data_IF_616659940676
#
_entry.id   IF_616659940676
#
_cell.length_a   1.000
_cell.length_b   1.000
_cell.length_c   1.000
_cell.angle_alpha   90.00
_cell.angle_beta   90.00
_cell.angle_gamma   90.00
#
_symmetry.space_group_name_H-M   'P 1'
#
loop_
_entity.id
_entity.type
_entity.pdbx_description
1 polymer ?
#
# COMPACT_ATOMS: atom_id res chain seq x y z
N UNK A 1 12.07 74.38 -8.36
CA UNK A 1 12.63 73.46 -7.62
C UNK A 1 11.64 72.55 -6.90
N UNK A 2 11.24 71.54 -7.03
CA UNK A 2 9.61 71.20 -6.75
C UNK A 2 10.20 69.56 -6.69
N UNK A 3 10.61 69.19 -5.82
CA UNK A 3 10.74 67.85 -5.63
C UNK A 3 9.26 67.03 -4.76
N UNK A 4 8.36 66.59 -5.47
CA UNK A 4 7.65 65.51 -5.13
C UNK A 4 8.22 63.94 -4.71
N UNK A 5 7.84 63.37 -3.61
CA UNK A 5 8.34 62.13 -3.76
C UNK A 5 7.41 61.14 -4.14
N UNK A 6 8.12 60.06 -4.84
CA UNK A 6 7.26 58.74 -5.28
C UNK A 6 6.97 57.78 -4.24
N UNK A 7 5.67 57.73 -3.91
CA UNK A 7 5.24 56.94 -3.13
C UNK A 7 5.31 55.53 -3.80
N UNK A 8 5.79 54.76 -3.23
CA UNK A 8 6.19 52.79 -3.71
C UNK A 8 4.64 52.90 -2.49
N UNK A 9 3.60 52.23 -3.27
CA UNK A 9 2.64 51.61 -3.07
C UNK A 9 2.61 49.76 -3.01
N UNK A 10 3.65 49.49 -2.13
CA UNK A 10 3.14 48.04 -2.61
C UNK A 10 2.21 47.31 -3.17
N UNK A 11 1.94 46.94 -4.55
CA UNK A 11 1.00 46.18 -5.40
C UNK A 11 0.63 44.82 -4.63
N UNK A 12 -0.70 44.88 -4.22
CA UNK A 12 -1.07 43.66 -3.39
C UNK A 12 -1.61 43.18 -4.57
N UNK A 13 -1.82 43.18 -5.56
CA UNK A 13 -2.97 42.17 -6.68
C UNK A 13 -2.44 40.98 -6.88
N UNK A 14 -0.80 40.73 -6.12
CA UNK A 14 -0.38 39.06 -6.90
C UNK A 14 -0.88 38.06 -5.89
N UNK A 15 -1.93 38.42 -4.60
CA UNK A 15 -2.23 37.17 -3.81
C UNK A 15 -3.60 36.80 -3.70
N UNK A 16 -4.26 37.62 -4.78
CA UNK A 16 -5.50 36.99 -5.64
C UNK A 16 -5.46 35.44 -6.58
N UNK A 17 -4.76 35.26 -7.12
CA UNK A 17 -5.00 34.28 -7.77
C UNK A 17 -4.68 32.98 -7.83
N UNK A 18 -3.95 32.83 -6.37
CA UNK A 18 -3.67 31.49 -6.04
C UNK A 18 -5.13 30.92 -5.40
N UNK A 19 -6.03 31.34 -5.03
CA UNK A 19 -7.05 31.29 -4.38
C UNK A 19 -8.04 30.39 -5.09
N UNK A 20 -8.34 30.14 -5.74
CA UNK A 20 -9.23 29.25 -7.00
C UNK A 20 -9.05 28.10 -7.40
N UNK A 21 -8.10 27.26 -6.88
CA UNK A 21 -8.24 25.96 -6.71
C UNK A 21 -9.49 25.40 -6.73
N UNK A 22 -10.54 25.63 -7.06
CA UNK A 22 -11.64 24.85 -7.17
C UNK A 22 -11.75 23.35 -6.54
N UNK A 23 -11.53 23.16 -5.63
CA UNK A 23 -11.57 21.54 -5.00
C UNK A 23 -12.74 21.18 -5.01
N UNK A 24 -13.25 20.54 -6.18
CA UNK A 24 -14.10 19.41 -6.01
C UNK A 24 -14.49 18.89 -4.58
N UNK A 25 -15.49 18.48 -4.72
CA UNK A 25 -15.84 17.82 -3.64
C UNK A 25 -15.24 16.86 -3.62
N UNK A 26 -14.54 15.70 -2.86
CA UNK A 26 -13.84 14.26 -3.37
C UNK A 26 -15.53 13.56 -3.31
N UNK A 27 -15.08 12.62 -4.41
CA UNK A 27 -16.34 11.93 -5.37
C UNK A 27 -16.42 10.63 -4.48
N UNK A 28 -18.14 10.54 -3.31
CA UNK A 28 -18.26 9.56 -2.30
C UNK A 28 -17.46 8.37 -3.12
N UNK A 29 -17.76 7.75 -4.13
CA UNK A 29 -16.62 6.22 -4.92
C UNK A 29 -15.39 6.46 -4.40
N UNK A 30 -14.57 7.74 -4.48
CA UNK A 30 -12.95 7.67 -4.19
C UNK A 30 -12.65 7.27 -2.57
N UNK A 31 -13.30 7.83 -1.93
CA UNK A 31 -13.36 8.06 -0.42
C UNK A 31 -13.33 6.06 -0.04
N UNK A 32 -14.74 5.72 -0.55
CA UNK A 32 -14.83 4.68 -0.24
C UNK A 32 -14.13 3.29 -1.30
N UNK A 33 -13.32 3.54 -2.41
CA UNK A 33 -12.43 2.59 -2.79
C UNK A 33 -11.42 2.85 -2.03
N UNK A 34 -10.74 4.17 -1.35
CA UNK A 34 -9.97 4.29 -0.76
C UNK A 34 -9.99 3.40 0.59
N UNK A 35 -10.76 3.64 0.95
CA UNK A 35 -10.98 2.94 2.30
C UNK A 35 -11.37 1.16 2.34
N UNK A 36 -11.62 0.81 0.90
CA UNK A 36 -12.13 -0.56 1.01
C UNK A 36 -10.54 -1.36 0.75
N UNK A 37 -9.60 -0.51 -0.03
CA UNK A 37 -8.34 -0.71 -0.06
C UNK A 37 -7.41 -1.16 1.13
N UNK A 38 -7.45 -0.18 2.13
CA UNK A 38 -6.57 -0.06 3.62
C UNK A 38 -7.81 -1.16 4.03
N UNK A 39 -9.16 -1.43 3.62
CA UNK A 39 -9.77 -3.02 4.46
C UNK A 39 -8.85 -4.30 4.03
N UNK A 40 -8.69 -4.11 2.35
CA UNK A 40 -8.55 -5.02 2.07
C UNK A 40 -6.30 -5.48 2.26
N UNK A 41 -5.46 -4.72 2.28
CA UNK A 41 -4.26 -4.56 2.77
C UNK A 41 -4.39 -5.31 4.43
N UNK A 42 -5.24 -4.48 5.11
CA UNK A 42 -4.91 -5.21 6.81
C UNK A 42 -5.23 -6.73 6.47
N UNK A 43 -6.59 -7.18 6.11
CA UNK A 43 -7.06 -8.38 6.26
C UNK A 43 -5.32 -9.02 5.32
N UNK A 44 -5.09 -8.94 4.10
CA UNK A 44 -3.39 -9.34 3.89
C UNK A 44 -2.75 -9.66 4.55
N UNK A 45 -2.44 -8.23 5.17
CA UNK A 45 -0.72 -8.29 6.15
C UNK A 45 -1.34 -8.95 7.44
N UNK A 46 -2.55 -8.90 7.85
CA UNK A 46 -3.09 -10.00 8.74
C UNK A 46 -3.04 -11.72 8.51
N UNK A 47 -3.12 -12.27 7.21
CA UNK A 47 -3.61 -13.33 7.01
C UNK A 47 -2.10 -13.75 6.63
N UNK A 48 -1.57 -13.23 5.44
CA UNK A 48 -0.31 -13.82 4.50
C UNK A 48 1.06 -13.45 5.21
N UNK A 49 1.07 -12.57 5.67
CA UNK A 49 2.44 -11.64 6.43
C UNK A 49 2.80 -12.23 7.73
N UNK A 50 1.78 -12.26 8.95
CA UNK A 50 1.39 -12.40 10.17
C UNK A 50 1.73 -14.13 10.24
N UNK A 51 0.58 -14.34 9.41
CA UNK A 51 -0.79 -15.92 10.32
C UNK A 51 0.02 -17.07 9.13
N UNK A 52 -0.94 -16.73 7.83
CA UNK A 52 -0.78 -18.18 7.10
C UNK A 52 0.54 -18.36 6.81
N UNK A 53 1.42 -17.87 6.28
CA UNK A 53 2.79 -18.35 6.30
C UNK A 53 3.49 -18.48 7.08
N UNK A 54 3.30 -18.04 7.98
CA UNK A 54 4.41 -18.51 9.27
C UNK A 54 3.75 -19.59 9.60
N UNK A 55 2.51 -20.23 10.10
CA UNK A 55 1.53 -21.47 10.08
C UNK A 55 2.08 -22.14 9.68
N UNK A 56 2.26 -22.19 8.06
CA UNK A 56 1.98 -23.25 7.04
C UNK A 56 3.67 -23.85 6.82
N UNK A 57 4.62 -22.98 7.20
CA UNK A 57 5.68 -22.96 7.14
C UNK A 57 6.64 -23.81 8.53
N UNK A 58 5.65 -23.91 9.46
CA UNK A 58 5.97 -23.92 10.95
C UNK A 58 4.86 -25.62 11.25
N UNK A 59 3.81 -25.48 10.52
CA UNK A 59 3.27 -26.24 11.18
C UNK A 59 2.85 -27.74 10.05
N UNK A 60 2.60 -26.97 8.56
CA UNK A 60 2.75 -27.81 7.93
C UNK A 60 3.92 -28.51 7.13
N UNK A 61 4.53 -27.85 7.09
CA UNK A 61 5.99 -28.48 6.43
C UNK A 61 7.34 -28.55 8.26
N UNK A 62 6.90 -28.45 9.01
CA UNK A 62 7.85 -28.84 9.94
C UNK A 62 9.40 -28.37 10.31
N UNK A 63 8.96 -26.78 9.73
CA UNK A 63 10.41 -26.05 9.44
C UNK A 63 10.85 -24.79 10.19
N UNK A 64 11.97 -24.23 10.41
CA UNK A 64 11.93 -23.02 11.07
C UNK A 64 11.98 -21.90 10.87
N UNK A 65 10.93 -21.16 11.80
CA UNK A 65 10.63 -19.54 11.26
C UNK A 65 11.44 -18.74 10.82
N UNK A 66 13.04 -19.25 10.43
CA UNK A 66 14.08 -18.87 10.16
C UNK A 66 13.80 -18.19 8.30
N UNK A 67 13.29 -19.54 7.40
CA UNK A 67 12.28 -19.21 6.34
C UNK A 67 12.00 -18.09 5.87
N UNK A 68 10.88 -17.62 7.01
CA UNK A 68 9.70 -17.07 6.92
C UNK A 68 10.49 -15.35 6.91
N UNK A 69 10.99 -15.66 7.96
CA UNK A 69 11.89 -14.61 8.47
C UNK A 69 12.68 -13.84 7.73
N UNK A 70 13.68 -14.65 7.00
CA UNK A 70 14.67 -14.59 5.67
C UNK A 70 14.03 -13.88 4.31
N UNK A 71 12.55 -14.70 4.21
CA UNK A 71 11.66 -14.09 2.92
C UNK A 71 11.04 -12.75 3.22
N UNK A 72 10.97 -11.84 4.30
CA UNK A 72 9.78 -11.01 4.95
C UNK A 72 11.57 -10.08 4.72
N UNK A 73 13.06 -10.22 5.58
CA UNK A 73 13.90 -9.29 5.24
C UNK A 73 14.31 -9.35 3.87
N UNK A 74 14.49 -10.34 3.23
CA UNK A 74 15.03 -9.99 1.15
C UNK A 74 14.16 -9.51 0.65
N UNK A 75 12.64 -9.35 0.93
CA UNK A 75 11.55 -8.65 0.30
C UNK A 75 11.64 -7.29 0.55
N UNK A 76 12.02 -6.81 2.08
CA UNK A 76 11.93 -5.93 2.74
C UNK A 76 13.25 -4.65 1.97
N UNK A 77 14.08 -5.78 1.92
CA UNK A 77 15.18 -4.92 1.85
C UNK A 77 15.49 -4.60 0.15
N UNK A 78 14.36 -5.63 -0.91
CA UNK A 78 14.55 -5.26 -2.17
C UNK A 78 13.58 -4.18 -2.17
N UNK A 79 12.65 -3.87 -1.39
CA UNK A 79 11.75 -2.98 -1.41
C UNK A 79 11.88 -1.33 -1.11
N UNK A 80 13.29 -1.30 -0.11
CA UNK A 80 13.69 -0.62 0.18
C UNK A 80 14.42 0.29 -0.78
N UNK A 81 15.55 -0.62 -1.62
CA UNK A 81 16.10 -0.19 -2.73
C UNK A 81 15.19 0.26 -3.92
N UNK A 82 14.20 -0.44 -4.31
CA UNK A 82 13.21 -0.21 -5.58
C UNK A 82 12.52 0.71 -5.47
N UNK A 83 11.60 0.67 -4.32
CA UNK A 83 10.61 1.67 -4.46
C UNK A 83 10.86 3.14 -4.33
N UNK A 84 11.97 3.52 -3.99
CA UNK A 84 12.43 5.19 -4.28
C UNK A 84 12.60 5.68 -5.83
N UNK A 85 13.00 4.23 -6.60
CA UNK A 85 13.16 4.35 -7.72
C UNK A 85 11.73 4.07 -8.86
N UNK A 86 11.10 3.29 -8.24
CA UNK A 86 9.51 2.75 -8.97
C UNK A 86 8.69 4.51 -8.56
N UNK A 87 8.99 4.46 -7.14
CA UNK A 87 8.38 6.08 -6.96
C UNK A 87 8.92 7.30 -7.93
N UNK A 88 9.84 7.47 -7.77
CA UNK A 88 10.26 8.61 -9.19
C UNK A 88 10.26 8.26 -10.57
N UNK A 89 10.11 7.04 -10.83
CA UNK A 89 9.29 7.10 -12.13
C UNK A 89 7.73 6.78 -11.95
N UNK A 90 6.88 6.32 -11.03
CA UNK A 90 5.55 7.09 -11.17
C UNK A 90 4.94 8.31 -11.40
N UNK A 91 6.06 8.99 -10.19
CA UNK A 91 5.90 10.57 -10.66
C UNK A 91 5.97 11.32 -11.54
N UNK A 92 6.99 10.64 -12.31
CA UNK A 92 7.26 11.05 -13.59
C UNK A 92 6.27 11.18 -15.03
N UNK A 93 5.54 9.78 -14.73
CA UNK A 93 4.59 9.56 -15.42
C UNK A 93 2.96 10.38 -14.98
N UNK A 94 3.26 11.00 -14.09
CA UNK A 94 1.93 11.26 -13.95
C UNK A 94 0.81 10.48 -13.11
N UNK A 95 0.61 9.29 -13.48
CA UNK A 95 -0.76 8.46 -13.16
C UNK A 95 0.03 7.60 -12.31
N UNK A 96 -0.25 7.64 -11.03
CA UNK A 96 -0.12 7.06 -9.75
C UNK A 96 -1.19 5.37 -9.68
N UNK A 97 -2.42 5.36 -10.20
CA UNK A 97 -3.22 4.37 -10.18
C UNK A 97 -2.66 2.68 -10.61
N UNK A 98 -2.28 3.05 -12.34
CA UNK A 98 -2.15 1.75 -13.21
C UNK A 98 -0.88 0.94 -11.93
N UNK A 99 -0.11 1.80 -11.54
CA UNK A 99 1.12 0.99 -10.63
C UNK A 99 0.62 0.35 -9.66
N UNK A 100 0.23 0.98 -9.09
CA UNK A 100 -0.66 0.46 -7.71
C UNK A 100 -1.60 -1.18 -7.79
N UNK A 101 -2.29 -0.75 -9.10
CA UNK A 101 -3.26 -1.81 -10.13
C UNK A 101 -2.34 -3.10 -9.98
N UNK A 102 -1.15 -2.53 -10.89
CA UNK A 102 -0.06 -4.00 -11.38
C UNK A 102 0.15 -4.65 -9.98
N UNK A 103 0.83 -3.44 -9.34
CA UNK A 103 1.47 -4.13 -7.96
C UNK A 103 0.74 -5.12 -6.86
N UNK A 104 -0.80 -4.27 -7.19
CA UNK A 104 -1.66 -5.35 -6.47
C UNK A 104 -1.71 -6.81 -7.25
N UNK A 105 -2.29 -6.76 -8.25
CA UNK A 105 -2.44 -7.96 -9.30
C UNK A 105 -0.94 -9.01 -8.88
N UNK A 106 0.06 -8.21 -9.29
CA UNK A 106 1.29 -9.19 -8.81
C UNK A 106 1.52 -10.23 -7.24
N UNK A 107 0.65 -8.88 -6.51
CA UNK A 107 0.73 -9.24 -5.18
C UNK A 107 -0.29 -10.40 -4.92
N UNK A 108 -1.43 -10.14 -5.53
CA UNK A 108 -2.66 -11.61 -5.46
C UNK A 108 -2.20 -12.94 -6.18
N UNK A 109 -1.64 -12.94 -7.40
CA UNK A 109 -0.80 -13.74 -8.53
C UNK A 109 -0.03 -14.64 -7.50
N UNK A 110 0.93 -13.66 -6.49
CA UNK A 110 2.29 -14.58 -5.83
C UNK A 110 1.40 -15.24 -4.67
N UNK A 111 0.62 -14.55 -4.07
CA UNK A 111 -0.14 -15.06 -2.99
C UNK A 111 -1.00 -16.99 -3.54
N UNK A 112 -1.70 -16.64 -4.94
CA UNK A 112 -2.23 -17.63 -5.34
C UNK A 112 -1.39 -18.49 -6.14
N UNK A 113 -0.08 -18.31 -6.34
CA UNK A 113 0.97 -18.83 -6.39
C UNK A 113 1.33 -20.20 -5.27
N UNK A 114 1.23 -19.19 -4.38
CA UNK A 114 1.53 -19.83 -2.29
C UNK A 114 0.78 -21.19 -2.85
N UNK A 115 -0.40 -20.58 -2.69
CA UNK A 115 -1.67 -21.59 -2.57
C UNK A 115 -1.58 -23.07 -3.49
N UNK A 116 -1.35 -22.86 -4.96
CA UNK A 116 -0.59 -23.83 -5.77
C UNK A 116 0.02 -24.58 -5.87
N UNK A 117 1.33 -24.22 -4.82
CA UNK A 117 2.40 -25.12 -4.71
C UNK A 117 2.08 -25.58 -3.35
N UNK A 118 1.42 -25.06 -2.59
CA UNK A 118 1.28 -25.84 -1.35
C UNK A 118 0.22 -27.38 -1.71
N UNK A 119 -0.67 -27.40 -3.17
CA UNK A 119 -1.08 -28.37 -3.09
C UNK A 119 -0.59 -29.21 -4.04
N UNK A 120 0.46 -28.38 -5.36
CA UNK A 120 0.86 -29.04 -6.40
C UNK A 120 2.55 -29.96 -6.32
N UNK A 121 3.13 -29.15 -5.54
CA UNK A 121 4.21 -29.65 -5.06
C UNK A 121 4.32 -30.41 -3.60
N UNK A 122 4.94 -32.04 -4.17
CA UNK A 122 4.87 -33.14 -2.87
C UNK A 122 6.49 -33.31 -2.26
N UNK A 123 7.25 -32.20 -3.26
CA UNK A 123 9.03 -32.64 -2.87
C UNK A 123 8.91 -31.19 -1.80
N UNK A 124 9.50 -31.99 -0.56
CA UNK A 124 9.42 -30.67 0.27
C UNK A 124 10.53 -29.59 0.17
N UNK A 125 11.85 -29.89 -0.31
CA UNK A 125 12.69 -28.99 -0.72
C UNK A 125 12.46 -28.13 -1.36
N UNK A 126 11.73 -27.95 -2.47
CA UNK A 126 11.38 -27.98 -3.88
C UNK A 126 10.13 -26.80 -3.62
N UNK A 127 9.25 -27.23 -2.41
CA UNK A 127 7.56 -26.64 -1.91
C UNK A 127 8.08 -25.29 -1.37
N UNK A 128 8.93 -25.66 -0.38
CA UNK A 128 9.48 -24.58 0.65
C UNK A 128 10.10 -23.32 -0.03
N UNK A 129 11.56 -23.55 -0.97
CA UNK A 129 12.12 -22.33 -1.80
C UNK A 129 10.61 -21.85 -2.88
N UNK A 130 10.15 -22.42 -3.50
CA UNK A 130 9.29 -21.85 -4.24
C UNK A 130 8.39 -21.14 -3.06
N UNK A 131 7.53 -21.31 -2.61
CA UNK A 131 6.42 -20.69 -1.75
C UNK A 131 7.56 -19.85 -1.13
N UNK A 132 8.59 -19.70 -1.11
CA UNK A 132 9.80 -18.72 -0.29
C UNK A 132 9.61 -17.11 -1.15
N UNK A 133 9.98 -17.83 -2.25
CA UNK A 133 10.44 -17.02 -3.45
C UNK A 133 9.02 -16.39 -3.70
N UNK A 134 7.74 -16.65 -4.09
CA UNK A 134 6.53 -16.04 -4.13
C UNK A 134 6.35 -15.53 -3.07
N UNK A 135 6.29 -15.62 -2.25
CA UNK A 135 5.97 -14.80 -0.53
C UNK A 135 7.23 -13.89 -1.15
N UNK A 136 8.04 -13.59 -1.36
CA UNK A 136 9.31 -12.37 -1.10
C UNK A 136 8.35 -11.50 -2.51
N UNK A 137 8.09 -12.02 -3.43
CA UNK A 137 6.99 -11.45 -4.57
C UNK A 137 6.04 -10.57 -4.10
N UNK A 138 5.27 -11.30 -3.49
CA UNK A 138 4.01 -11.07 -3.24
C UNK A 138 4.21 -9.76 -2.06
N UNK A 139 4.90 -10.22 -0.91
CA UNK A 139 5.25 -9.09 -0.18
C UNK A 139 5.88 -7.73 -0.73
N UNK A 140 6.98 -7.91 -1.36
CA UNK A 140 7.66 -6.78 -2.13
C UNK A 140 6.09 -5.74 -3.12
N UNK A 141 5.29 -6.95 -3.74
CA UNK A 141 4.65 -6.10 -4.58
C UNK A 141 3.64 -5.30 -3.65
N UNK A 142 2.97 -5.75 -2.22
CA UNK A 142 2.40 -5.52 -1.43
C UNK A 142 2.97 -4.21 -0.76
N UNK A 143 4.25 -4.41 -0.69
CA UNK A 143 4.65 -2.73 0.14
C UNK A 143 4.88 -1.74 -0.82
N UNK A 144 5.02 -1.92 -2.00
CA UNK A 144 5.35 -0.77 -3.28
C UNK A 144 3.68 -0.56 -3.11
N UNK A 145 2.38 -1.07 -3.51
CA UNK A 145 1.05 -0.74 -3.51
C UNK A 145 1.06 -0.14 -1.80
N UNK A 146 1.31 -0.07 -0.95
CA UNK A 146 1.57 0.57 -0.15
C UNK A 146 1.59 1.90 -0.49
N UNK A 147 2.87 1.94 -0.70
CA UNK A 147 4.00 3.49 -1.19
C UNK A 147 2.64 4.21 -2.19
N UNK A 148 2.37 3.32 -3.21
CA UNK A 148 1.37 4.57 -4.01
C UNK A 148 0.24 4.70 -3.36
N UNK A 149 -0.38 3.55 -2.69
CA UNK A 149 -1.87 4.16 -1.80
C UNK A 149 -1.20 5.49 -1.21
N UNK A 150 -0.50 5.44 -0.30
CA UNK A 150 -0.21 6.43 1.03
C UNK A 150 -0.24 8.14 0.10
N UNK A 151 0.82 7.67 -1.31
CA UNK A 151 0.35 8.95 -2.15
C UNK A 151 -0.58 9.53 -2.99
N UNK A 152 -1.63 8.32 -2.87
CA UNK A 152 -2.93 8.79 -3.46
C UNK A 152 -3.98 9.70 -2.42
N UNK A 153 -3.43 9.45 -1.23
CA UNK A 153 -4.53 10.05 0.39
C UNK A 153 -4.48 11.46 0.38
N UNK A 154 -3.64 12.08 0.12
CA UNK A 154 -4.04 13.85 -0.33
C UNK A 154 -4.92 14.17 -1.81
N UNK A 155 -5.38 13.38 -2.85
CA UNK A 155 -5.72 13.01 -3.87
C UNK A 155 -7.29 12.92 -3.26
N UNK A 156 -7.28 12.37 -2.61
CA UNK A 156 -9.00 11.81 -2.17
C UNK A 156 -9.49 12.55 -1.43
N UNK A 157 -8.34 13.13 -0.79
CA UNK A 157 -8.93 13.86 0.75
C UNK A 157 -8.85 15.85 0.54
N UNK A 158 -10.05 16.00 0.93
CA UNK A 158 -9.70 18.02 1.02
C UNK A 158 -8.87 18.21 2.21
N UNK A 159 -8.37 19.52 2.56
CA UNK A 159 -7.51 19.59 4.04
C UNK A 159 -9.20 19.85 4.86
N UNK A 160 -10.02 19.87 4.83
CA UNK A 160 -11.01 19.67 5.84
C UNK A 160 -11.53 18.65 6.52
N UNK A 161 -11.46 17.36 5.51
CA UNK A 161 -12.41 15.99 5.85
C UNK A 161 -10.98 15.37 5.50
N UNK A 162 -9.91 15.40 5.82
CA UNK A 162 -8.69 14.42 6.22
C UNK A 162 -8.82 13.53 7.24
N UNK A 163 -9.06 14.40 8.19
CA UNK A 163 -9.43 13.72 9.57
C UNK A 163 -10.30 12.68 9.80
N UNK A 164 -11.60 13.01 8.97
CA UNK A 164 -12.47 11.96 9.08
C UNK A 164 -12.38 10.73 7.78
N UNK A 165 -11.71 11.14 6.66
CA UNK A 165 -11.41 10.22 5.94
C UNK A 165 -10.64 9.23 6.53
N UNK A 166 -9.37 9.61 6.97
CA UNK A 166 -8.41 8.86 7.50
C UNK A 166 -8.89 7.80 8.62
N UNK A 167 -9.89 8.77 9.49
CA UNK A 167 -10.43 7.42 10.60
C UNK A 167 -11.07 6.60 10.30
N UNK A 168 -12.39 6.83 9.08
CA UNK A 168 -13.18 5.74 8.18
C UNK A 168 -12.14 4.63 7.98
N UNK A 169 -10.89 4.95 6.89
CA UNK A 169 -9.63 4.19 6.97
C UNK A 169 -9.34 3.20 8.36
N UNK A 170 -9.01 4.20 9.21
CA UNK A 170 -8.27 3.70 10.39
C UNK A 170 -9.97 2.38 10.94
N UNK A 171 -10.47 2.62 11.05
CA UNK A 171 -12.00 2.12 11.31
C UNK A 171 -12.21 0.59 10.76
N UNK A 172 -12.27 1.30 9.42
CA UNK A 172 -11.99 -0.07 8.23
C UNK A 172 -11.02 -1.64 8.73
N UNK A 173 -9.75 -0.65 8.81
CA UNK A 173 -8.87 -1.66 8.94
C UNK A 173 -8.77 -2.06 9.59
N UNK A 174 -9.24 -1.86 11.24
CA UNK A 174 -9.61 -2.18 12.64
C UNK A 174 -10.50 -3.67 12.32
N UNK A 175 -11.51 -3.92 11.38
CA UNK A 175 -12.59 -4.33 10.70
C UNK A 175 -12.18 -5.43 10.06
N UNK A 176 -10.80 -4.99 9.08
CA UNK A 176 -10.28 -5.86 8.24
C UNK A 176 -9.41 -7.17 9.05
N UNK A 177 -8.41 -6.53 10.30
CA UNK A 177 -8.30 -7.15 11.43
C UNK A 177 -8.86 -8.36 11.81
N UNK A 178 -9.90 -7.89 12.74
CA UNK A 178 -11.14 -8.52 13.19
C UNK A 178 -11.73 -9.80 11.95
N UNK A 179 -11.81 -9.59 10.77
CA UNK A 179 -12.46 -10.60 10.06
C UNK A 179 -11.05 -11.30 9.14
N UNK A 180 -10.23 -11.04 9.09
CA UNK A 180 -8.72 -11.69 8.73
C UNK A 180 -8.30 -12.51 9.63
N UNK A 181 -8.67 -12.50 11.30
CA UNK A 181 -8.52 -13.07 12.36
C UNK A 181 -9.04 -14.05 12.38
N UNK A 182 -10.50 -13.72 12.29
CA UNK A 182 -11.75 -15.08 12.22
C UNK A 182 -11.62 -16.12 11.27
N UNK A 183 -11.26 -15.77 10.13
CA UNK A 183 -10.63 -16.37 9.07
C UNK A 183 -9.69 -17.36 9.16
N UNK A 184 -9.02 -17.02 9.82
CA UNK A 184 -7.80 -17.93 10.65
C UNK A 184 -8.02 -18.70 11.65
N UNK A 185 -8.71 -18.65 12.45
CA UNK A 185 -9.29 -19.30 13.78
C UNK A 185 -9.84 -20.51 13.44
N UNK A 186 -10.41 -20.75 12.35
CA UNK A 186 -10.35 -22.33 11.98
C UNK A 186 -9.48 -23.24 11.87
N UNK A 187 -8.40 -22.49 11.86
CA UNK A 187 -6.35 -23.48 11.58
C UNK A 187 -6.21 -23.93 13.24
#
# INVERSE_FOLDING_TARGET
MNSSPRSCTPNTQTWSVSAEVVKSKPSPLKVFSWVLYDFSNTIYSMNVVTMYFSLWVTVNLAREDLWVSLGNSVSMFLAAISLPILGAISDSVGRRMPFLLTLTLVSVCGTMMIGVIGYCVHNPYYQILLAVLAFIIANYAYQGGLVFYNALLPEVTTPGNIGRISGYGVAMGYLGAIVGLLMVLPF
#
